data_IF_886826372682
#
_entry.id   IF_886826372682
#
_cell.length_a   1.000
_cell.length_b   1.000
_cell.length_c   1.000
_cell.angle_alpha   90.00
_cell.angle_beta   90.00
_cell.angle_gamma   90.00
#
_symmetry.space_group_name_H-M   'P 1'
#
loop_
_entity.id
_entity.type
_entity.pdbx_description
1 polymer ?
#
# COMPACT_ATOMS: atom_id res chain seq x y z
N UNK A 1 0.69 -4.94 2.77
CA UNK A 1 -1.24 -4.68 2.26
C UNK A 1 -1.39 -5.44 0.94
N UNK A 2 -1.18 -6.94 0.97
CA UNK A 2 -1.58 -7.94 -0.14
C UNK A 2 -2.45 -7.45 -0.43
N UNK A 3 -3.66 -8.03 -0.14
CA UNK A 3 -5.26 -7.99 -0.79
C UNK A 3 -5.63 -6.87 -1.30
N UNK A 4 -5.14 -5.75 -1.41
CA UNK A 4 -5.63 -4.99 -1.89
C UNK A 4 -5.00 -3.78 -2.89
N UNK A 5 -3.19 -4.31 -2.37
CA UNK A 5 -2.39 -3.35 -3.26
C UNK A 5 -1.03 -4.47 -3.76
N UNK A 6 -0.52 -4.00 -5.04
CA UNK A 6 0.51 -4.82 -5.58
C UNK A 6 1.57 -5.12 -4.20
N UNK A 7 1.86 -6.71 -4.37
CA UNK A 7 2.82 -7.74 -3.63
C UNK A 7 4.15 -6.58 -2.85
N UNK A 8 3.74 -6.66 -1.70
CA UNK A 8 5.74 -5.90 -1.24
C UNK A 8 6.27 -7.02 -0.69
N UNK A 9 7.77 -6.32 -0.85
CA UNK A 9 8.69 -7.45 -0.39
C UNK A 9 9.33 -6.39 0.28
N UNK A 10 9.75 -7.18 1.63
CA UNK A 10 10.04 -6.15 2.77
C UNK A 10 10.07 -4.79 3.08
N UNK A 11 8.83 -4.45 3.65
CA UNK A 11 8.22 -2.92 3.40
C UNK A 11 8.32 -3.04 5.22
N UNK A 12 8.26 -2.02 5.45
CA UNK A 12 8.05 -1.77 6.73
C UNK A 12 7.63 -0.11 6.84
N UNK A 13 6.80 0.26 7.72
CA UNK A 13 6.16 1.88 7.60
C UNK A 13 7.41 2.67 8.23
N UNK A 14 8.44 2.55 8.37
CA UNK A 14 9.82 3.38 8.76
C UNK A 14 10.43 4.01 8.02
N UNK A 15 10.76 5.42 8.28
CA UNK A 15 11.53 6.37 7.07
C UNK A 15 12.30 5.62 7.06
N UNK A 16 13.01 5.73 5.89
CA UNK A 16 14.26 5.23 4.91
C UNK A 16 14.19 3.96 4.64
N UNK A 17 13.12 3.07 5.27
CA UNK A 17 13.34 1.61 4.46
C UNK A 17 13.11 1.51 2.91
N UNK A 18 13.83 0.86 2.37
CA UNK A 18 13.76 0.77 0.86
C UNK A 18 12.97 -0.51 0.76
N UNK A 19 12.39 -0.77 -0.44
CA UNK A 19 11.46 -1.97 -0.11
C UNK A 19 11.30 -2.50 -2.01
N UNK A 20 10.66 -3.57 -2.62
CA UNK A 20 9.89 -3.37 -3.57
C UNK A 20 8.48 -3.48 -3.95
N UNK A 21 8.49 -3.02 -4.91
CA UNK A 21 6.52 -3.43 -5.47
C UNK A 21 6.91 -4.16 -6.43
N UNK A 22 6.17 -5.73 -6.17
CA UNK A 22 6.16 -6.42 -6.95
C UNK A 22 4.75 -6.18 -7.66
N UNK A 23 4.15 -6.54 -9.49
CA UNK A 23 3.62 -6.29 -10.36
C UNK A 23 3.89 -6.88 -11.86
N UNK A 24 2.62 -6.60 -12.68
CA UNK A 24 2.60 -7.45 -13.64
C UNK A 24 3.45 -6.44 -14.86
N UNK A 25 4.86 -7.16 -15.39
CA UNK A 25 5.13 -5.97 -16.48
C UNK A 25 4.12 -6.08 -17.64
N UNK A 26 4.19 -4.50 -18.03
CA UNK A 26 3.80 -4.15 -19.21
C UNK A 26 4.37 -3.47 -20.04
N UNK A 27 5.18 -4.00 -21.22
CA UNK A 27 6.07 -4.18 -22.10
C UNK A 27 5.87 -2.75 -22.87
N UNK A 28 4.59 -2.59 -23.41
CA UNK A 28 4.33 -1.53 -24.30
C UNK A 28 4.38 -0.04 -23.62
N UNK A 29 4.55 -0.30 -22.28
CA UNK A 29 5.19 1.21 -21.23
C UNK A 29 5.74 1.48 -21.02
N UNK A 30 7.19 0.18 -21.43
CA UNK A 30 8.55 0.11 -20.68
C UNK A 30 8.44 -0.51 -19.43
N UNK A 31 7.61 -0.58 -18.75
CA UNK A 31 7.04 -1.02 -17.28
C UNK A 31 7.60 -2.17 -17.07
N UNK A 32 8.52 -2.73 -15.77
CA UNK A 32 9.45 -3.88 -15.90
C UNK A 32 8.23 -4.93 -14.61
N UNK A 33 6.93 -4.02 -14.31
CA UNK A 33 6.82 -4.87 -12.92
C UNK A 33 7.57 -4.92 -11.36
N UNK A 34 8.86 -4.23 -11.81
CA UNK A 34 9.85 -4.55 -10.58
C UNK A 34 9.98 -3.26 -10.15
N UNK A 35 9.32 -2.66 -9.33
CA UNK A 35 9.42 -1.20 -8.62
C UNK A 35 10.53 -1.28 -7.47
N UNK A 36 11.50 -0.30 -7.32
CA UNK A 36 12.14 0.19 -6.05
C UNK A 36 11.23 1.13 -5.43
N UNK A 37 10.98 1.32 -4.24
CA UNK A 37 10.30 1.90 -3.34
C UNK A 37 11.13 2.37 -1.90
N UNK A 38 11.38 3.59 -1.33
CA UNK A 38 11.43 4.15 0.01
C UNK A 38 10.19 4.61 0.64
N UNK A 39 10.38 4.07 1.77
CA UNK A 39 9.37 5.16 2.66
C UNK A 39 10.17 6.28 3.13
N UNK A 40 9.65 7.76 2.57
CA UNK A 40 10.08 9.03 3.20
C UNK A 40 9.41 9.76 4.49
N UNK A 41 7.78 9.30 4.52
CA UNK A 41 7.31 9.42 5.81
C UNK A 41 6.83 8.31 6.42
N UNK A 42 6.44 8.34 7.72
CA UNK A 42 5.59 6.90 8.32
C UNK A 42 5.20 7.57 9.82
N UNK A 43 4.03 8.08 9.55
CA UNK A 43 3.52 8.62 11.02
C UNK A 43 2.69 8.04 11.41
N UNK A 44 2.35 6.70 12.59
CA UNK A 44 1.20 6.25 12.46
C UNK A 44 -0.09 6.67 12.93
N UNK A 45 -1.23 5.93 11.63
CA UNK A 45 -2.31 6.61 11.76
C UNK A 45 -2.43 8.24 11.12
N UNK A 46 -1.70 8.60 10.53
CA UNK A 46 -1.56 10.31 10.22
C UNK A 46 -1.06 10.17 8.18
N UNK A 47 -0.21 9.61 8.48
CA UNK A 47 0.40 10.10 6.90
C UNK A 47 1.77 9.14 6.90
N UNK A 48 1.53 8.67 5.68
CA UNK A 48 2.45 7.58 5.23
C UNK A 48 3.21 8.36 3.42
N UNK A 49 4.21 8.58 3.43
CA UNK A 49 4.38 8.56 2.09
C UNK A 49 5.89 8.05 2.07
N UNK A 50 5.82 7.34 0.66
CA UNK A 50 6.72 7.06 -0.21
C UNK A 50 7.04 7.58 -1.59
N UNK A 51 8.67 7.80 -1.81
CA UNK A 51 9.12 7.47 -3.04
C UNK A 51 9.20 5.81 -3.93
N UNK A 52 9.07 5.94 -5.39
CA UNK A 52 8.64 5.02 -5.90
C UNK A 52 9.77 5.08 -7.31
N UNK A 53 10.22 3.85 -8.09
CA UNK A 53 10.34 3.98 -9.69
C UNK A 53 10.55 2.85 -10.79
N UNK A 54 10.77 2.64 -11.71
CA UNK A 54 10.65 1.55 -12.00
C UNK A 54 12.12 1.04 -12.38
N UNK A 55 12.63 -0.15 -12.00
CA UNK A 55 14.68 -0.29 -11.78
C UNK A 55 14.78 -0.50 -13.12
N UNK A 56 13.97 -0.82 -14.07
CA UNK A 56 14.39 -0.59 -15.59
C UNK A 56 15.06 0.93 -16.18
N UNK A 57 14.36 1.57 -15.24
CA UNK A 57 14.69 2.80 -15.85
C UNK A 57 15.93 3.75 -15.47
N UNK A 58 17.07 3.95 -16.30
CA UNK A 58 18.55 3.89 -16.29
C UNK A 58 18.45 5.23 -15.50
N UNK A 59 17.92 6.32 -15.49
CA UNK A 59 17.35 7.54 -14.37
C UNK A 59 16.30 7.71 -14.04
N UNK A 60 16.56 6.78 -12.71
CA UNK A 60 15.24 6.96 -12.01
C UNK A 60 14.51 8.10 -11.46
N UNK A 61 13.35 8.32 -12.50
CA UNK A 61 12.03 9.31 -12.41
C UNK A 61 11.45 8.98 -10.77
N UNK A 62 11.61 9.25 -9.95
CA UNK A 62 11.04 9.27 -8.53
C UNK A 62 10.12 9.80 -8.38
N UNK A 63 8.60 8.56 -8.43
CA UNK A 63 7.12 9.27 -8.24
C UNK A 63 7.37 9.48 -6.70
N UNK A 64 6.09 9.83 -6.15
CA UNK A 64 5.62 10.29 -5.19
C UNK A 64 4.03 9.91 -4.89
N UNK A 65 4.02 9.33 -3.91
CA UNK A 65 2.47 9.09 -3.19
C UNK A 65 2.47 9.10 -1.98
N UNK A 66 1.37 9.73 -1.65
CA UNK A 66 1.54 10.46 0.08
C UNK A 66 -0.12 9.86 0.35
N UNK A 67 -0.58 9.16 1.22
CA UNK A 67 -1.49 9.10 2.12
C UNK A 67 -1.48 9.55 3.26
N UNK A 68 -2.41 10.52 3.72
CA UNK A 68 -2.82 11.31 4.59
C UNK A 68 -4.58 10.28 5.31
N UNK A 69 -4.36 10.46 6.56
CA UNK A 69 -5.53 9.91 7.11
C UNK A 69 -5.89 11.21 8.43
N UNK A 70 -6.97 11.38 8.36
CA UNK A 70 -7.88 12.36 8.80
C UNK A 70 -9.16 11.50 9.62
N UNK A 71 -9.59 11.16 11.19
CA UNK A 71 -10.37 11.34 11.38
C UNK A 71 -11.70 12.29 11.43
N UNK A 72 -13.09 11.81 11.10
CA UNK A 72 -14.15 12.36 10.52
C UNK A 72 -15.20 12.14 11.33
N UNK A 73 -16.44 12.67 11.50
CA UNK A 73 -17.56 12.17 12.12
C UNK A 73 -17.77 10.78 11.72
N UNK A 74 -18.15 9.51 12.02
CA UNK A 74 -18.40 8.17 12.03
C UNK A 74 -17.35 7.92 10.36
N UNK A 75 -16.03 7.86 10.84
CA UNK A 75 -14.76 7.24 10.32
C UNK A 75 -13.39 7.95 10.07
N UNK A 76 -12.83 7.41 9.17
CA UNK A 76 -11.84 7.95 8.45
C UNK A 76 -11.42 8.27 7.19
N UNK A 77 -11.18 9.42 6.75
CA UNK A 77 -11.33 10.21 5.59
C UNK A 77 -9.88 9.68 5.13
N UNK A 78 -9.77 8.98 4.27
CA UNK A 78 -7.90 8.53 3.49
C UNK A 78 -8.00 9.74 2.66
N UNK A 79 -7.05 10.34 2.41
CA UNK A 79 -6.54 11.25 1.19
C UNK A 79 -5.81 10.68 0.69
N UNK A 80 -5.43 10.21 -0.61
CA UNK A 80 -4.29 10.06 -1.73
C UNK A 80 -3.71 11.00 -2.48
N UNK A 81 -2.66 11.69 -2.37
CA UNK A 81 -2.08 12.62 -3.17
C UNK A 81 -0.77 12.16 -3.71
N UNK A 82 -0.82 12.66 -5.16
CA UNK A 82 0.31 12.05 -6.01
C UNK A 82 0.62 13.26 -6.70
N UNK A 83 1.66 14.31 -6.32
CA UNK A 83 2.16 15.31 -7.18
C UNK A 83 2.18 14.78 -8.88
N UNK A 84 1.26 16.07 -9.46
CA UNK A 84 1.59 15.86 -11.01
C UNK A 84 3.53 15.58 -11.79
N UNK A 85 3.15 14.05 -12.21
CA UNK A 85 4.65 14.22 -12.67
C UNK A 85 4.62 14.67 -14.62
N UNK A 86 5.03 15.37 -14.83
CA UNK A 86 5.44 15.80 -16.06
C UNK A 86 6.55 15.32 -17.12
N UNK A 87 6.77 14.61 -18.09
CA UNK A 87 7.92 14.48 -19.08
C UNK A 87 7.27 14.52 -20.52
N UNK A 88 8.31 14.38 -21.15
CA UNK A 88 8.25 14.71 -22.74
C UNK A 88 8.97 13.17 -23.29
N UNK A 89 9.04 12.37 -22.40
CA UNK A 89 9.32 10.41 -22.85
C UNK A 89 8.17 10.18 -22.33
N UNK A 90 7.74 9.47 -24.31
CA UNK A 90 6.57 8.61 -24.35
C UNK A 90 6.46 7.46 -23.49
N UNK A 91 7.58 6.62 -22.89
CA UNK A 91 7.28 5.37 -21.67
C UNK A 91 6.84 6.57 -20.45
N UNK A 92 7.09 7.35 -20.16
CA UNK A 92 6.78 7.84 -18.74
C UNK A 92 5.56 8.32 -18.88
N UNK A 93 4.73 9.06 -19.51
CA UNK A 93 3.51 9.26 -20.34
C UNK A 93 2.67 8.00 -20.17
N UNK A 94 3.33 6.69 -20.75
CA UNK A 94 2.59 5.57 -20.48
C UNK A 94 2.33 5.20 -19.03
N UNK A 95 3.44 5.21 -18.33
CA UNK A 95 3.73 4.60 -16.70
C UNK A 95 3.01 5.48 -15.81
N UNK A 96 3.02 7.12 -16.48
CA UNK A 96 2.12 8.00 -15.03
C UNK A 96 0.46 7.65 -15.54
N UNK A 97 -0.12 7.48 -17.12
CA UNK A 97 -1.02 6.67 -16.73
C UNK A 97 -1.49 5.51 -16.52
N UNK A 98 -0.82 4.53 -16.74
CA UNK A 98 -1.10 3.38 -16.13
C UNK A 98 -1.19 3.51 -14.59
N UNK A 99 -0.25 4.30 -13.83
CA UNK A 99 -0.66 4.60 -12.40
C UNK A 99 -2.11 5.28 -12.14
N UNK A 100 -2.18 6.18 -12.77
CA UNK A 100 -3.59 6.92 -13.13
C UNK A 100 -4.48 6.17 -12.78
N UNK A 101 -4.83 4.80 -13.35
CA UNK A 101 -5.97 3.92 -13.69
C UNK A 101 -5.45 2.91 -12.61
N UNK A 102 -4.15 2.59 -11.86
CA UNK A 102 -4.42 2.17 -10.89
C UNK A 102 -4.91 2.44 -9.57
N UNK A 103 -4.59 3.20 -9.15
CA UNK A 103 -5.13 3.74 -7.55
C UNK A 103 -6.77 3.40 -7.38
N UNK A 104 -7.79 4.39 -8.58
CA UNK A 104 -9.18 4.36 -8.60
C UNK A 104 -9.37 2.62 -8.26
N UNK A 105 -8.78 1.59 -8.66
CA UNK A 105 -9.27 0.07 -8.26
C UNK A 105 -8.44 -0.18 -6.71
N UNK A 106 -7.34 0.13 -6.64
CA UNK A 106 -6.66 -0.12 -5.46
C UNK A 106 -7.43 0.03 -4.50
N UNK A 107 -8.16 1.88 -4.01
CA UNK A 107 -9.01 2.53 -3.58
C UNK A 107 -10.45 1.69 -3.50
N UNK A 108 -10.66 1.19 -4.21
CA UNK A 108 -11.79 0.38 -4.44
C UNK A 108 -12.00 -0.94 -3.78
N UNK A 109 -10.89 -2.01 -3.98
CA UNK A 109 -10.15 -2.93 -3.33
C UNK A 109 -10.07 -2.72 -1.78
N UNK A 110 -9.81 -1.63 -1.40
CA UNK A 110 -9.43 -1.06 0.22
C UNK A 110 -10.44 -0.96 0.72
N UNK A 111 -11.48 -0.25 0.15
CA UNK A 111 -12.94 0.20 0.56
C UNK A 111 -13.59 -1.14 1.03
N UNK A 112 -13.37 -1.78 0.12
CA UNK A 112 -14.52 -3.19 0.12
C UNK A 112 -13.96 -4.04 1.20
N UNK A 113 -12.81 -4.19 1.24
CA UNK A 113 -11.85 -4.84 2.52
C UNK A 113 -12.17 -4.28 4.06
N UNK A 114 -12.24 -3.42 3.99
CA UNK A 114 -12.54 -2.32 5.44
C UNK A 114 -14.21 -2.92 5.31
N UNK A 115 -14.78 -2.56 4.41
CA UNK A 115 -16.79 -3.48 4.67
C UNK A 115 -16.70 -4.11 5.33
N UNK A 116 -15.50 -5.65 4.83
CA UNK A 116 -16.03 -6.71 5.27
C UNK A 116 -15.24 -6.86 6.85
N UNK A 117 -14.31 -6.04 6.84
CA UNK A 117 -13.97 -6.04 8.31
C UNK A 117 -14.99 -5.61 9.63
N UNK A 118 -15.62 -4.27 9.04
CA UNK A 118 -16.69 -3.82 9.99
C UNK A 118 -18.14 -4.38 10.36
N UNK A 119 -18.27 -5.59 9.24
CA UNK A 119 -19.18 -6.95 8.75
C UNK A 119 -18.88 -8.29 9.60
N UNK A 120 -17.76 -8.10 9.93
CA UNK A 120 -16.88 -9.88 10.43
C UNK A 120 -17.71 -9.63 12.17
N UNK A 121 -18.47 -10.25 12.30
CA UNK A 121 -18.57 -10.37 13.97
C UNK A 121 -17.19 -10.31 14.65
N UNK A 122 -17.45 -9.21 16.22
CA UNK A 122 -16.49 -9.03 16.47
C UNK A 122 -16.18 -10.51 17.52
N UNK A 123 -15.45 -11.60 17.07
CA UNK A 123 -15.06 -12.90 17.56
C UNK A 123 -14.63 -12.68 18.92
N UNK A 124 -15.77 -13.20 19.89
CA UNK A 124 -15.85 -13.66 21.09
C UNK A 124 -14.57 -13.25 22.33
N UNK A 125 -14.18 -12.30 23.05
CA UNK A 125 -13.45 -12.35 24.30
C UNK A 125 -14.09 -13.35 25.32
N UNK A 126 -13.38 -13.99 25.82
CA UNK A 126 -13.58 -15.19 27.30
C UNK A 126 -13.72 -16.20 26.75
N UNK A 127 -13.24 -17.13 26.92
CA UNK A 127 -12.91 -18.58 28.12
C UNK A 127 -11.91 -18.87 28.06
N UNK A 128 -11.32 -17.97 29.31
CA UNK A 128 -10.27 -18.97 30.36
C UNK A 128 -10.99 -18.97 31.23
N UNK A 129 -11.06 -20.35 31.63
CA UNK A 129 -11.59 -21.23 32.40
C UNK A 129 -10.95 -22.52 32.63
N UNK A 130 -10.15 -22.61 33.43
CA UNK A 130 -9.35 -23.56 34.51
C UNK A 130 -8.99 -24.66 34.15
N UNK A 131 -7.93 -25.67 34.53
CA UNK A 131 -7.86 -26.79 35.14
C UNK A 131 -8.30 -28.24 35.08
N UNK A 132 -7.33 -29.07 34.00
CA UNK A 132 -7.55 -30.16 34.51
C UNK A 132 -6.57 -30.81 35.41
N UNK A 133 -6.52 -31.96 36.20
CA UNK A 133 -6.13 -32.21 37.50
C UNK A 133 -4.74 -33.17 37.11
N UNK A 134 -4.10 -32.94 38.16
CA UNK A 134 -2.36 -34.30 38.14
C UNK A 134 -3.12 -35.15 38.86
N UNK A 135 -2.71 -35.97 37.62
CA UNK A 135 -2.99 -37.69 38.30
C UNK A 135 -1.53 -38.08 38.71
N UNK A 136 -1.73 -38.74 39.90
CA UNK A 136 -0.51 -39.75 40.37
C UNK A 136 -1.12 -41.19 39.59
N UNK A 137 0.64 -41.70 39.30
CA UNK A 137 0.80 -43.30 39.33
C UNK A 137 1.93 -43.25 38.71
#
# INVERSE_FOLDING_TARGET
MGDWFVEQVGFRPVAGTRFRLVDFPVPIANYSGAIASEVLVATRNETLAIAWWDTKSPEPVTWRTMWTLCAVPNGTMVTLSRPAFGSDDPALRRMAALSDRFWPTAMTKLGRLIDRAATAPAGEGGVERSCGPSLPG
#
